data_IF_665308060192
#
_entry.id   IF_665308060192
#
_cell.length_a   1.000
_cell.length_b   1.000
_cell.length_c   1.000
_cell.angle_alpha   90.00
_cell.angle_beta   90.00
_cell.angle_gamma   90.00
#
_symmetry.space_group_name_H-M   'P 1'
#
loop_
_entity.id
_entity.type
_entity.pdbx_description
1 polymer ?
#
# COMPACT_ATOMS: atom_id res chain seq x y z
N UNK A 1 -2.49 31.01 35.27
CA UNK A 1 -2.96 29.51 35.58
C UNK A 1 -2.93 29.07 34.09
N UNK A 2 -2.59 28.27 33.65
CA UNK A 2 -2.43 27.46 32.41
C UNK A 2 -3.48 27.61 31.46
N UNK A 3 -4.12 28.42 30.59
CA UNK A 3 -4.61 28.56 29.99
C UNK A 3 -4.73 26.67 29.12
N UNK A 4 -5.83 26.21 29.44
CA UNK A 4 -6.17 24.90 28.97
C UNK A 4 -6.99 25.00 27.80
N UNK A 5 -6.40 24.77 26.64
CA UNK A 5 -6.69 24.49 25.16
C UNK A 5 -6.83 23.49 24.70
N UNK A 6 -8.45 23.64 24.59
CA UNK A 6 -8.87 22.36 23.81
C UNK A 6 -8.34 21.96 22.39
N UNK A 7 -8.22 20.42 22.02
CA UNK A 7 -8.09 20.06 20.84
C UNK A 7 -8.75 19.38 20.27
N UNK A 8 -9.41 19.44 19.19
CA UNK A 8 -10.08 18.93 18.64
C UNK A 8 -9.64 18.06 17.34
N UNK A 9 -9.53 16.67 16.99
CA UNK A 9 -8.76 15.76 15.96
C UNK A 9 -10.54 15.60 15.12
N UNK A 10 -9.86 15.62 13.54
CA UNK A 10 -10.71 15.40 12.23
C UNK A 10 -9.84 14.36 12.23
N UNK A 11 -9.91 13.21 11.44
CA UNK A 11 -9.99 12.28 11.02
C UNK A 11 -10.90 12.18 9.75
N UNK A 12 -10.00 11.77 8.55
CA UNK A 12 -11.01 11.32 7.74
C UNK A 12 -11.28 12.81 7.17
N UNK A 13 -11.01 14.05 7.43
CA UNK A 13 -11.20 15.37 6.86
C UNK A 13 -11.78 15.49 5.77
N UNK A 14 -10.85 14.80 4.62
CA UNK A 14 -11.25 14.70 3.54
C UNK A 14 -12.72 13.89 2.71
N UNK A 15 -13.11 13.50 3.44
CA UNK A 15 -15.06 12.53 3.48
C UNK A 15 -15.64 13.68 3.84
N UNK A 16 -15.14 14.85 4.51
CA UNK A 16 -16.46 16.09 4.53
C UNK A 16 -16.87 16.47 3.15
N UNK A 17 -18.11 16.74 3.29
CA UNK A 17 -18.66 17.38 2.13
C UNK A 17 -18.17 19.05 2.19
N UNK A 18 -18.11 19.76 1.22
CA UNK A 18 -18.00 20.70 1.15
C UNK A 18 -18.86 22.08 1.91
N UNK A 19 -19.66 21.97 1.92
CA UNK A 19 -20.78 22.85 3.33
C UNK A 19 -20.49 22.33 4.82
N UNK A 20 -20.10 20.94 5.16
CA UNK A 20 -19.60 20.77 6.36
C UNK A 20 -18.47 21.05 6.27
N UNK A 21 -17.26 21.55 5.49
CA UNK A 21 -15.85 22.07 5.49
C UNK A 21 -16.15 23.24 5.52
N UNK A 22 -17.28 24.11 5.03
CA UNK A 22 -16.85 26.05 4.86
C UNK A 22 -17.76 26.21 6.54
N UNK A 23 -18.28 25.42 6.93
CA UNK A 23 -19.43 25.16 8.20
C UNK A 23 -18.43 24.96 9.54
N UNK A 24 -16.89 24.07 9.11
CA UNK A 24 -16.03 23.86 9.97
C UNK A 24 -14.99 25.04 10.06
N UNK A 25 -14.94 25.68 9.14
CA UNK A 25 -13.91 27.00 8.92
C UNK A 25 -14.81 27.86 10.12
N UNK A 26 -15.92 28.35 9.71
CA UNK A 26 -16.48 29.15 11.06
C UNK A 26 -15.89 28.99 11.92
N UNK A 27 -16.82 28.01 12.58
CA UNK A 27 -16.16 26.98 13.81
C UNK A 27 -14.59 27.48 14.18
N UNK A 28 -13.62 27.23 13.06
CA UNK A 28 -12.36 27.07 13.82
C UNK A 28 -11.86 28.68 13.98
N UNK A 29 -12.36 29.89 13.13
CA UNK A 29 -12.41 31.09 13.36
C UNK A 29 -12.77 31.62 14.58
N UNK A 30 -14.08 31.01 14.84
CA UNK A 30 -14.48 31.70 16.05
C UNK A 30 -13.81 31.13 17.50
N UNK A 31 -13.49 30.24 17.33
CA UNK A 31 -12.63 29.33 18.49
C UNK A 31 -11.44 29.43 18.45
N UNK A 32 -10.67 29.92 17.66
CA UNK A 32 -9.45 30.16 17.65
C UNK A 32 -8.44 29.99 18.94
N UNK A 33 -8.83 31.44 19.68
CA UNK A 33 -8.51 31.28 20.81
C UNK A 33 -8.46 30.75 22.10
N UNK A 34 -9.49 29.53 21.47
CA UNK A 34 -9.39 28.43 23.14
C UNK A 34 -9.54 26.77 22.71
N UNK A 35 -9.57 26.54 21.16
CA UNK A 35 -9.57 25.76 20.70
C UNK A 35 -8.72 25.63 19.70
N UNK A 36 -7.44 24.19 19.36
CA UNK A 36 -6.97 24.19 18.51
C UNK A 36 -7.31 23.03 17.92
N UNK A 37 -7.74 23.04 16.13
CA UNK A 37 -7.73 21.99 15.32
C UNK A 37 -6.80 20.84 14.66
N UNK A 38 -6.37 19.72 14.59
CA UNK A 38 -5.73 18.68 13.78
C UNK A 38 -6.80 18.48 12.65
N UNK A 39 -6.16 18.41 11.48
CA UNK A 39 -7.36 17.68 10.48
C UNK A 39 -6.35 16.42 9.74
N UNK A 40 -6.28 15.56 9.72
CA UNK A 40 -6.15 14.46 8.99
C UNK A 40 -7.08 13.99 8.01
N UNK A 41 -5.97 14.06 6.69
CA UNK A 41 -6.52 13.57 5.39
C UNK A 41 -5.75 12.57 4.83
N UNK A 42 -6.22 12.10 3.71
CA UNK A 42 -5.51 11.87 2.70
C UNK A 42 -4.83 12.50 1.54
N UNK A 43 -6.24 13.41 0.96
CA UNK A 43 -6.11 13.93 -0.04
C UNK A 43 -6.31 15.41 0.02
N UNK A 44 -4.88 15.68 0.33
CA UNK A 44 -5.17 17.34 0.16
C UNK A 44 -5.87 18.97 -0.65
N UNK A 45 -5.90 18.03 -2.04
CA UNK A 45 -7.07 18.96 -2.60
C UNK A 45 -8.39 18.80 -2.62
N UNK A 46 -8.70 17.78 -1.73
CA UNK A 46 -10.08 17.47 -1.31
C UNK A 46 -10.90 18.69 -0.17
N UNK A 47 -9.78 19.06 0.65
CA UNK A 47 -9.52 19.68 1.18
C UNK A 47 -9.72 21.25 0.87
N UNK A 48 -10.92 21.98 1.47
CA UNK A 48 -11.17 23.38 0.76
C UNK A 48 -9.85 24.42 0.83
N UNK A 49 -9.81 25.36 0.06
CA UNK A 49 -8.44 26.57 0.10
C UNK A 49 -8.62 26.90 1.11
N UNK A 50 -9.75 27.55 2.16
CA UNK A 50 -10.24 28.54 3.53
C UNK A 50 -9.75 27.47 4.20
N UNK A 51 -9.68 26.56 4.17
CA UNK A 51 -9.43 25.86 5.57
C UNK A 51 -7.58 25.21 5.02
N UNK A 52 -7.50 25.03 4.73
CA UNK A 52 -6.20 24.87 4.47
C UNK A 52 -5.14 25.78 4.66
N UNK A 53 -5.95 27.14 4.38
CA UNK A 53 -4.93 28.41 4.82
C UNK A 53 -4.90 28.89 6.02
N UNK A 54 -6.10 28.13 7.12
CA UNK A 54 -6.07 28.04 8.30
C UNK A 54 -5.19 27.01 8.99
N UNK A 55 -4.60 26.34 8.61
CA UNK A 55 -3.67 25.02 9.39
C UNK A 55 -2.23 25.06 8.37
N UNK A 56 -1.42 24.64 9.65
CA UNK A 56 0.14 24.29 9.25
C UNK A 56 0.11 23.07 8.65
N UNK A 57 0.41 22.72 7.46
CA UNK A 57 0.60 21.68 6.77
C UNK A 57 1.61 20.51 6.90
N UNK A 58 1.23 19.27 7.60
CA UNK A 58 2.43 18.16 7.48
C UNK A 58 2.25 17.02 6.33
N UNK A 59 2.93 17.08 5.78
CA UNK A 59 2.73 15.87 4.63
C UNK A 59 3.66 14.40 5.28
N UNK A 60 2.88 13.60 5.34
CA UNK A 60 3.21 12.33 5.42
C UNK A 60 3.69 11.54 5.00
N UNK A 61 5.02 11.19 4.12
CA UNK A 61 4.99 10.43 2.86
C UNK A 61 5.10 8.56 3.71
N UNK A 62 5.17 7.63 3.03
CA UNK A 62 5.70 6.41 2.61
C UNK A 62 6.70 6.31 3.80
N UNK A 63 6.91 5.15 5.00
CA UNK A 63 8.30 4.64 5.69
C UNK A 63 8.80 4.59 4.66
N UNK A 64 10.37 4.60 4.95
CA UNK A 64 11.68 3.76 3.98
C UNK A 64 11.64 2.08 4.75
N UNK A 65 11.77 1.66 4.16
CA UNK A 65 12.01 0.17 3.98
C UNK A 65 12.64 -0.26 5.13
N UNK A 66 13.94 0.33 5.65
CA UNK A 66 14.86 0.66 6.40
C UNK A 66 14.19 0.66 8.22
N UNK A 67 13.52 1.53 7.89
CA UNK A 67 12.25 2.19 9.41
C UNK A 67 11.30 1.34 9.60
N UNK A 68 10.35 0.34 8.89
CA UNK A 68 9.52 -0.78 8.29
C UNK A 68 10.18 -1.96 9.08
N UNK A 69 11.32 -2.38 8.42
CA UNK A 69 12.19 -2.92 9.09
C UNK A 69 12.88 -3.52 10.34
N UNK A 70 13.26 -2.18 10.97
CA UNK A 70 13.65 -2.01 12.36
C UNK A 70 12.81 -2.70 13.08
N UNK A 71 11.25 -1.99 12.70
CA UNK A 71 10.29 -1.52 13.66
C UNK A 71 9.53 -3.03 13.94
N UNK A 72 9.67 -4.07 12.33
CA UNK A 72 8.79 -5.06 12.39
C UNK A 72 10.04 -6.05 13.23
N UNK A 73 11.06 -5.81 13.09
CA UNK A 73 12.17 -6.96 13.97
C UNK A 73 12.03 -6.86 15.20
N UNK A 74 11.84 -5.28 15.95
CA UNK A 74 11.26 -5.02 17.64
C UNK A 74 10.54 -5.62 17.86
N UNK A 75 9.16 -5.84 16.97
CA UNK A 75 8.10 -6.54 17.26
C UNK A 75 8.29 -8.16 17.17
N UNK A 76 8.49 -8.57 16.38
CA UNK A 76 8.97 -10.45 16.10
C UNK A 76 9.94 -10.78 17.56
N UNK A 77 11.02 -9.57 17.65
CA UNK A 77 11.53 -9.94 19.21
C UNK A 77 11.15 -9.92 20.42
N UNK A 78 9.89 -9.60 20.51
CA UNK A 78 8.64 -8.67 21.60
C UNK A 78 7.93 -9.88 21.58
N UNK A 79 7.79 -10.46 20.53
CA UNK A 79 6.37 -11.72 20.75
C UNK A 79 6.91 -12.85 20.47
N UNK A 80 8.25 -13.05 20.39
CA UNK A 80 9.43 -14.06 19.86
C UNK A 80 8.78 -15.08 18.44
N UNK A 81 8.58 -14.25 17.74
CA UNK A 81 7.88 -14.85 16.23
C UNK A 81 9.17 -15.37 15.27
N UNK A 82 8.95 -16.94 15.42
CA UNK A 82 9.70 -17.25 13.85
C UNK A 82 9.88 -17.06 12.29
N UNK A 83 10.38 -15.83 12.03
CA UNK A 83 10.04 -15.22 10.72
C UNK A 83 11.55 -15.15 9.93
N UNK A 84 11.64 -15.43 9.13
CA UNK A 84 12.72 -15.93 8.16
C UNK A 84 13.04 -14.20 7.55
N UNK A 85 13.93 -14.49 6.91
CA UNK A 85 14.50 -12.85 6.19
C UNK A 85 13.92 -12.69 4.71
N UNK A 86 13.66 -14.08 4.19
CA UNK A 86 12.46 -14.07 3.22
C UNK A 86 11.20 -13.58 3.61
N UNK A 87 11.03 -14.20 4.84
CA UNK A 87 9.44 -13.52 4.82
C UNK A 87 9.49 -12.36 5.48
N UNK A 88 10.59 -11.33 6.67
CA UNK A 88 10.63 -10.39 6.55
C UNK A 88 10.24 -9.12 5.36
N UNK A 89 11.33 -9.58 4.44
CA UNK A 89 11.57 -8.68 2.94
C UNK A 89 9.90 -8.66 2.13
N UNK A 90 9.22 -9.82 2.42
CA UNK A 90 8.46 -9.97 1.68
C UNK A 90 7.17 -9.39 2.30
N UNK A 91 6.48 -8.66 3.43
CA UNK A 91 6.31 -8.30 4.27
C UNK A 91 6.77 -6.67 4.28
N UNK A 92 7.79 -6.17 4.37
CA UNK A 92 7.99 -4.49 3.83
C UNK A 92 7.82 -4.20 2.38
N UNK A 93 8.30 -5.47 1.34
CA UNK A 93 7.34 -5.23 0.17
C UNK A 93 6.52 -4.95 -0.06
N UNK A 94 5.41 -5.87 0.36
CA UNK A 94 3.92 -5.58 -0.22
C UNK A 94 3.10 -4.74 0.98
N UNK A 95 4.15 -4.06 1.97
CA UNK A 95 3.81 -3.02 3.22
C UNK A 95 3.49 -1.99 1.82
N UNK A 96 4.67 -1.86 1.25
CA UNK A 96 4.50 -0.25 0.49
C UNK A 96 4.69 0.90 1.16
N UNK A 97 5.57 0.77 2.73
CA UNK A 97 5.91 2.23 3.44
C UNK A 97 4.39 2.16 4.26
N UNK A 98 3.40 1.17 4.20
CA UNK A 98 2.08 1.76 5.37
C UNK A 98 2.76 0.51 6.27
N UNK A 99 3.23 0.73 7.60
CA UNK A 99 3.42 0.42 9.04
C UNK A 99 1.83 -0.43 9.21
N UNK A 100 0.56 -0.05 8.98
CA UNK A 100 -0.01 -0.85 9.89
C UNK A 100 -0.24 -1.73 8.88
N UNK A 101 -0.81 -1.93 7.75
CA UNK A 101 -0.86 -3.02 6.68
C UNK A 101 0.59 -3.81 6.87
N UNK A 102 1.95 -3.45 7.14
CA UNK A 102 2.82 -4.35 7.75
C UNK A 102 2.55 -5.05 8.86
N UNK A 103 1.76 -4.57 9.89
CA UNK A 103 1.99 -5.20 10.90
C UNK A 103 0.48 -6.26 10.89
N UNK A 104 -0.90 -5.84 9.82
CA UNK A 104 -1.63 -7.03 9.49
C UNK A 104 -1.42 -8.13 9.07
N UNK A 105 0.22 -7.85 7.96
CA UNK A 105 0.56 -9.02 7.38
C UNK A 105 1.38 -10.01 8.46
N UNK A 106 1.83 -9.54 8.95
CA UNK A 106 2.91 -10.23 10.44
C UNK A 106 1.97 -10.99 10.90
N UNK A 107 1.12 -10.43 11.20
CA UNK A 107 -0.16 -10.90 12.45
C UNK A 107 -1.17 -11.93 11.97
N UNK A 108 -1.75 -11.55 10.32
CA UNK A 108 -2.46 -12.73 10.18
C UNK A 108 -1.91 -14.21 9.32
N UNK A 109 -0.49 -13.59 9.22
CA UNK A 109 0.55 -14.64 8.57
C UNK A 109 1.25 -15.27 10.03
N UNK A 110 1.14 -14.99 10.91
CA UNK A 110 1.53 -16.12 12.30
C UNK A 110 0.00 -16.47 12.73
N UNK A 111 -0.93 -16.10 12.77
CA UNK A 111 -1.97 -17.02 12.76
C UNK A 111 -2.55 -18.20 12.20
N UNK A 112 -1.90 -18.00 10.53
CA UNK A 112 -1.73 -18.71 9.37
C UNK A 112 -0.83 -20.28 9.72
N UNK A 113 0.20 -19.59 9.67
CA UNK A 113 1.25 -20.84 9.55
C UNK A 113 2.21 -20.08 11.50
N UNK A 114 3.03 -21.36 11.73
CA UNK A 114 3.92 -21.21 12.93
C UNK A 114 5.13 -20.70 12.61
N UNK A 115 5.35 -20.70 11.46
CA UNK A 115 6.94 -19.86 10.47
C UNK A 115 6.59 -19.03 9.55
N UNK A 116 7.04 -17.87 9.66
CA UNK A 116 6.83 -17.20 8.97
C UNK A 116 7.51 -17.11 7.35
N UNK A 117 7.52 -17.54 6.50
CA UNK A 117 8.46 -17.93 5.20
C UNK A 117 7.86 -17.31 4.06
N UNK A 118 8.52 -16.78 2.98
CA UNK A 118 8.14 -15.52 2.15
C UNK A 118 6.69 -16.26 1.79
N UNK A 119 6.85 -17.23 1.41
CA UNK A 119 5.49 -18.18 0.32
C UNK A 119 4.50 -18.26 1.47
N UNK A 120 4.38 -18.38 2.80
CA UNK A 120 3.28 -18.03 3.65
C UNK A 120 2.77 -16.38 3.34
N UNK A 121 3.86 -15.70 3.49
CA UNK A 121 3.73 -14.11 3.51
C UNK A 121 2.66 -13.95 1.79
N UNK A 122 2.84 -14.60 0.44
CA UNK A 122 1.77 -14.38 -0.20
C UNK A 122 0.96 -15.25 -0.39
N UNK A 123 1.01 -16.65 0.19
CA UNK A 123 -0.37 -16.77 0.43
C UNK A 123 -1.25 -16.66 1.28
N UNK A 124 -1.11 -15.71 2.34
CA UNK A 124 -1.57 -15.36 3.12
C UNK A 124 -2.28 -14.01 2.80
N UNK A 125 -1.57 -13.06 2.11
CA UNK A 125 -1.96 -11.99 1.16
C UNK A 125 -3.04 -12.23 -0.40
N UNK A 126 -2.86 -13.53 -0.93
CA UNK A 126 -3.28 -13.65 -2.06
C UNK A 126 -2.28 -12.82 -2.85
N UNK A 127 -1.36 -12.61 -2.67
CA UNK A 127 -0.26 -11.46 -3.88
C UNK A 127 0.27 -12.84 -4.71
N UNK A 128 0.61 -12.87 -5.95
CA UNK A 128 1.03 -13.66 -6.64
C UNK A 128 2.83 -13.23 -6.18
N UNK A 129 3.49 -14.66 -6.10
CA UNK A 129 5.08 -14.80 -5.63
C UNK A 129 5.67 -14.27 -6.95
N UNK A 130 6.62 -13.29 -6.66
CA UNK A 130 7.68 -12.89 -7.54
C UNK A 130 7.87 -13.78 -9.00
N UNK A 131 8.45 -14.76 -8.59
CA UNK A 131 8.79 -16.17 -9.21
C UNK A 131 7.33 -16.66 -10.49
N UNK A 132 6.42 -16.62 -9.78
CA UNK A 132 5.27 -16.79 -10.58
C UNK A 132 4.66 -15.59 -11.41
N UNK A 133 4.85 -14.36 -11.00
CA UNK A 133 4.56 -13.42 -12.21
C UNK A 133 6.27 -13.59 -13.27
N UNK A 134 7.25 -13.69 -12.79
CA UNK A 134 8.76 -13.89 -13.65
C UNK A 134 7.92 -14.78 -14.88
N UNK A 135 6.83 -16.19 -14.13
CA UNK A 135 6.80 -17.04 -15.51
C UNK A 135 5.60 -16.86 -16.21
N UNK A 136 4.83 -15.94 -15.67
CA UNK A 136 3.66 -15.29 -16.18
C UNK A 136 4.74 -13.93 -17.60
N UNK A 137 5.15 -13.49 -17.05
CA UNK A 137 5.74 -12.79 -18.04
C UNK A 137 6.36 -13.22 -19.17
N UNK A 138 6.92 -14.51 -19.05
CA UNK A 138 7.99 -15.32 -20.03
C UNK A 138 7.22 -16.06 -20.67
N UNK A 139 6.01 -16.22 -20.35
CA UNK A 139 4.73 -17.25 -21.32
C UNK A 139 4.31 -15.75 -21.89
N UNK A 140 3.78 -14.77 -21.72
CA UNK A 140 3.57 -13.68 -22.10
C UNK A 140 4.02 -13.33 -23.66
N UNK A 141 5.63 -13.68 -23.37
CA UNK A 141 6.73 -12.82 -24.49
C UNK A 141 7.09 -13.78 -25.25
N UNK A 142 6.89 -14.72 -24.96
CA UNK A 142 7.68 -16.21 -25.75
C UNK A 142 6.90 -17.92 -25.65
N UNK A 143 5.59 -17.58 -25.75
CA UNK A 143 4.28 -18.68 -25.81
C UNK A 143 3.31 -17.88 -26.77
N UNK A 144 2.89 -19.00 -27.46
CA UNK A 144 1.57 -18.72 -28.31
C UNK A 144 0.41 -18.53 -27.79
N UNK A 145 -0.67 -17.64 -28.38
CA UNK A 145 -1.75 -16.68 -27.11
C UNK A 145 -2.52 -17.82 -26.72
N UNK A 146 -2.67 -19.35 -27.44
CA UNK A 146 -3.43 -20.24 -26.51
C UNK A 146 -2.62 -20.92 -25.46
N UNK A 147 -1.36 -21.32 -25.69
CA UNK A 147 -0.72 -21.41 -24.48
C UNK A 147 -0.23 -20.70 -23.45
N UNK A 148 -0.12 -19.65 -23.67
CA UNK A 148 -0.29 -18.78 -22.47
C UNK A 148 -1.55 -18.19 -21.85
N UNK A 149 -2.50 -18.29 -22.16
CA UNK A 149 -4.15 -18.13 -22.14
C UNK A 149 -4.07 -19.26 -21.35
N UNK A 150 -4.05 -20.39 -21.46
CA UNK A 150 -3.76 -22.35 -21.23
C UNK A 150 -3.24 -21.92 -19.37
N UNK A 151 -1.83 -22.00 -19.81
CA UNK A 151 -0.70 -22.09 -18.44
C UNK A 151 -1.13 -20.49 -17.46
N UNK A 152 -1.88 -19.42 -17.46
CA UNK A 152 -2.08 -18.45 -17.09
C UNK A 152 -3.12 -18.86 -16.06
N UNK A 153 -4.38 -19.19 -16.66
CA UNK A 153 -5.89 -19.80 -16.55
C UNK A 153 -5.51 -21.15 -15.58
N UNK A 154 -4.52 -21.79 -15.45
CA UNK A 154 -3.99 -23.32 -14.57
C UNK A 154 -3.66 -22.21 -13.52
N UNK A 155 -2.41 -21.76 -13.50
CA UNK A 155 -2.12 -20.98 -12.78
C UNK A 155 -2.70 -20.67 -11.83
N UNK A 156 -3.45 -19.32 -11.97
CA UNK A 156 -4.66 -18.66 -11.76
C UNK A 156 -5.93 -19.52 -10.63
N UNK A 157 -5.86 -20.68 -11.30
CA UNK A 157 -7.09 -21.05 -10.19
C UNK A 157 -6.51 -22.27 -8.90
N UNK A 158 -5.23 -22.83 -9.80
CA UNK A 158 -4.48 -23.52 -8.69
C UNK A 158 -4.00 -22.96 -7.50
N UNK A 159 -4.13 -21.68 -7.59
CA UNK A 159 -3.11 -20.75 -6.42
C UNK A 159 -4.05 -19.81 -6.20
N UNK A 160 -5.42 -19.96 -6.88
CA UNK A 160 -6.39 -18.67 -6.24
C UNK A 160 -6.04 -17.11 -6.24
N UNK A 161 -5.32 -17.10 -7.42
CA UNK A 161 -5.15 -15.35 -7.97
C UNK A 161 -6.00 -14.84 -8.49
N UNK A 162 -6.08 -13.41 -8.01
CA UNK A 162 -7.16 -12.36 -8.81
C UNK A 162 -6.48 -11.65 -10.22
N UNK A 163 -7.19 -11.99 -11.23
CA UNK A 163 -6.00 -11.42 -12.75
C UNK A 163 -6.06 -10.07 -12.07
N UNK A 164 -6.47 -8.81 -11.40
CA UNK A 164 -6.14 -7.93 -11.23
C UNK A 164 -4.52 -7.71 -10.21
N UNK A 165 -4.29 -8.56 -9.43
CA UNK A 165 -2.98 -8.72 -8.72
C UNK A 165 -2.09 -9.46 -9.73
N UNK A 166 -2.29 -9.95 -11.12
CA UNK A 166 -1.29 -10.54 -11.97
C UNK A 166 -0.87 -9.18 -12.51
N UNK A 167 -2.13 -8.45 -13.11
CA UNK A 167 -2.10 -7.18 -13.92
C UNK A 167 -1.45 -5.89 -13.38
N UNK A 168 -1.48 -6.07 -11.71
CA UNK A 168 -0.43 -5.12 -10.84
C UNK A 168 0.46 -5.25 -10.82
N UNK A 169 1.26 -6.40 -11.27
CA UNK A 169 2.30 -7.31 -11.11
C UNK A 169 3.36 -6.91 -12.05
N UNK A 170 2.81 -7.60 -12.99
CA UNK A 170 3.53 -7.73 -14.77
C UNK A 170 4.30 -6.62 -15.04
N UNK A 171 3.84 -5.44 -14.86
CA UNK A 171 4.77 -3.94 -15.26
C UNK A 171 5.82 -3.81 -14.54
N UNK A 172 6.14 -4.03 -13.34
CA UNK A 172 6.99 -3.89 -12.76
C UNK A 172 7.77 -5.05 -13.09
N UNK A 173 7.42 -6.20 -13.84
CA UNK A 173 8.45 -6.98 -14.42
C UNK A 173 8.90 -6.76 -15.84
N UNK A 174 8.42 -6.26 -16.40
CA UNK A 174 8.71 -5.59 -17.81
C UNK A 174 9.77 -4.14 -17.96
N UNK A 175 9.46 -3.30 -16.21
CA UNK A 175 10.45 -2.55 -16.06
C UNK A 175 12.08 -3.16 -15.96
N UNK A 176 12.10 -4.41 -15.56
CA UNK A 176 13.42 -4.92 -14.84
C UNK A 176 14.01 -5.42 -16.65
N UNK A 177 12.98 -6.18 -17.47
CA UNK A 177 13.82 -6.95 -18.43
C UNK A 177 14.05 -5.73 -19.39
N UNK A 178 15.13 -6.25 -19.84
CA UNK A 178 16.08 -5.54 -21.14
C UNK A 178 15.63 -5.65 -22.33
N UNK A 179 14.39 -4.84 -22.92
CA UNK A 179 14.01 -5.18 -24.20
C UNK A 179 14.20 -3.16 -24.79
N UNK A 180 14.55 -3.49 -26.09
CA UNK A 180 14.14 -2.13 -26.98
C UNK A 180 12.76 -0.98 -26.15
N UNK A 181 13.66 0.15 -26.06
CA UNK A 181 12.63 1.32 -25.58
C UNK A 181 11.31 1.15 -26.25
N UNK A 182 11.19 1.40 -27.57
CA UNK A 182 10.10 1.41 -28.33
C UNK A 182 8.70 0.17 -28.09
N UNK A 183 9.05 -1.08 -27.81
CA UNK A 183 8.39 -2.12 -27.50
C UNK A 183 7.97 -1.81 -25.61
N UNK A 184 8.88 -1.28 -25.33
CA UNK A 184 8.14 -1.09 -23.77
C UNK A 184 7.27 -0.17 -23.36
N UNK A 185 7.69 1.09 -24.22
CA UNK A 185 6.58 2.28 -24.43
C UNK A 185 5.20 1.44 -24.90
N UNK A 186 5.41 0.69 -25.91
CA UNK A 186 4.07 0.42 -26.48
C UNK A 186 3.09 -0.67 -25.18
N UNK A 187 3.94 -1.67 -24.63
CA UNK A 187 3.38 -2.19 -23.84
C UNK A 187 2.84 -1.64 -22.13
N UNK A 188 3.65 -0.95 -21.72
CA UNK A 188 3.50 -0.12 -20.68
C UNK A 188 1.81 0.77 -21.29
N UNK A 189 2.38 1.70 -22.42
CA UNK A 189 0.64 2.07 -22.67
C UNK A 189 -0.82 1.47 -23.04
N UNK A 190 -0.03 -0.06 -23.31
CA UNK A 190 -1.16 -0.83 -23.66
C UNK A 190 -2.02 -1.11 -22.42
N UNK A 191 -0.77 -2.11 -21.03
CA UNK A 191 -1.07 -2.19 -19.86
C UNK A 191 -2.38 -0.93 -18.71
N UNK A 192 -1.92 0.27 -19.52
CA UNK A 192 -2.55 1.60 -18.77
C UNK A 192 -3.90 1.53 -19.06
N UNK A 193 -4.20 1.34 -20.61
CA UNK A 193 -5.49 0.81 -21.06
C UNK A 193 -6.37 -0.20 -20.36
N UNK A 194 -5.94 -0.93 -19.32
CA UNK A 194 -6.86 -2.11 -18.90
C UNK A 194 -7.16 -1.46 -17.55
#
# INVERSE_FOLDING_TARGET
GKSNVKLVLLDEADAMTKDAQFSLRRIMEKYTKSTRFALICNYVHKIIPALQSRCTRFRFAPLDAVNVTQRLRHIINAELLDVTEGGLSAIVRLSSGDMRKALNILQSTQMASARLTEEAVYLCTGNPMPKDIEQISFWLLNESFANAHLYISEMKTAKGLALIDIIREVPMFIFNIKMPAAIRVHLINALADI
#
